data_IF_101866103243
#
_entry.id   IF_101866103243
#
_cell.length_a   1.000
_cell.length_b   1.000
_cell.length_c   1.000
_cell.angle_alpha   90.00
_cell.angle_beta   90.00
_cell.angle_gamma   90.00
#
_symmetry.space_group_name_H-M   'P 1'
#
loop_
_entity.id
_entity.type
_entity.pdbx_description
1 polymer ?
#
# COMPACT_ATOMS: atom_id res chain seq x y z
N UNK A 1 14.42 -9.02 -6.46
CA UNK A 1 13.33 -7.87 -6.58
C UNK A 1 12.39 -8.18 -4.92
N UNK A 2 12.08 -9.97 -4.42
CA UNK A 2 11.40 -9.58 -3.16
C UNK A 2 12.49 -8.94 -2.48
N UNK A 3 13.75 -9.91 -1.80
CA UNK A 3 14.54 -9.42 -1.13
C UNK A 3 14.96 -7.83 -0.70
N UNK A 4 14.63 -7.34 -2.03
CA UNK A 4 15.01 -5.80 -2.34
C UNK A 4 13.78 -5.22 -1.88
N UNK A 5 12.63 -5.13 -1.90
CA UNK A 5 10.89 -4.72 -1.13
C UNK A 5 11.65 -5.43 0.51
N UNK A 6 11.67 -6.25 0.74
CA UNK A 6 12.48 -6.67 2.04
C UNK A 6 13.21 -5.63 2.92
N UNK A 7 14.77 -5.51 2.00
CA UNK A 7 15.10 -4.44 2.45
C UNK A 7 14.47 -2.54 2.59
N UNK A 8 13.34 -2.36 1.44
CA UNK A 8 13.05 -1.43 1.35
C UNK A 8 11.79 -1.27 2.23
N UNK A 9 11.19 -2.05 3.17
CA UNK A 9 10.39 -2.24 4.48
C UNK A 9 11.02 -2.35 5.27
N UNK A 10 12.56 -2.57 5.95
CA UNK A 10 13.27 -2.52 6.62
C UNK A 10 13.69 -0.76 6.67
N UNK A 11 13.97 -0.27 5.54
CA UNK A 11 14.45 1.16 5.42
C UNK A 11 12.94 2.00 5.76
N UNK A 12 12.28 1.83 5.59
CA UNK A 12 10.79 2.60 6.08
C UNK A 12 10.93 2.68 7.09
N UNK A 13 10.70 1.42 8.10
CA UNK A 13 10.43 1.27 8.89
C UNK A 13 11.22 1.76 10.20
N UNK A 14 12.68 1.89 9.83
CA UNK A 14 13.86 2.72 10.24
C UNK A 14 13.69 3.70 10.29
N UNK A 15 13.38 4.31 9.24
CA UNK A 15 13.40 5.61 9.03
C UNK A 15 11.73 6.27 9.78
N UNK A 16 11.47 5.94 9.83
CA UNK A 16 9.78 6.41 10.67
C UNK A 16 9.01 7.66 9.12
N UNK A 17 8.60 8.24 10.28
CA UNK A 17 7.79 9.71 9.15
C UNK A 17 9.04 10.34 8.26
N UNK A 18 10.08 10.19 8.84
CA UNK A 18 11.55 10.81 7.84
C UNK A 18 11.33 10.19 6.67
N UNK A 19 10.79 9.30 6.74
CA UNK A 19 10.53 8.43 4.85
C UNK A 19 9.61 9.39 3.92
N UNK A 20 8.76 9.98 4.63
CA UNK A 20 7.85 10.73 3.80
C UNK A 20 8.37 11.45 2.31
N UNK A 21 9.60 12.12 2.98
CA UNK A 21 10.05 13.10 1.44
C UNK A 21 10.36 11.81 -0.08
N UNK A 22 10.22 10.75 0.59
CA UNK A 22 11.39 9.27 -0.83
C UNK A 22 9.68 8.97 -1.19
N UNK A 23 8.31 9.11 -0.48
CA UNK A 23 6.79 8.35 -1.09
C UNK A 23 6.39 9.69 -2.39
N UNK A 24 7.61 10.03 -3.48
CA UNK A 24 7.12 10.56 -4.34
C UNK A 24 6.52 9.87 -5.78
N UNK A 25 6.38 10.38 -6.56
CA UNK A 25 5.93 9.34 -8.16
C UNK A 25 7.17 8.81 -8.54
N UNK A 26 7.97 8.90 -8.37
CA UNK A 26 8.54 7.22 -8.64
C UNK A 26 8.80 6.46 -8.00
N UNK A 27 8.69 6.54 -6.58
CA UNK A 27 8.40 5.04 -5.77
C UNK A 27 7.24 4.70 -5.53
N UNK A 28 6.26 5.59 -5.73
CA UNK A 28 5.10 5.03 -6.19
C UNK A 28 4.76 4.39 -7.62
N UNK A 29 5.11 4.88 -8.01
CA UNK A 29 5.54 3.77 -9.86
C UNK A 29 6.10 2.31 -9.85
N UNK A 30 7.21 2.45 -9.20
CA UNK A 30 8.02 1.34 -8.68
C UNK A 30 6.84 0.46 -8.33
N UNK A 31 6.30 0.98 -7.01
CA UNK A 31 5.25 -0.33 -5.64
C UNK A 31 4.44 -0.30 -7.22
N UNK A 32 3.84 0.30 -7.48
CA UNK A 32 2.57 -0.10 -8.45
C UNK A 32 2.80 -0.93 -9.80
N UNK A 33 3.96 -0.86 -10.28
CA UNK A 33 4.62 -1.72 -11.09
C UNK A 33 5.02 -3.50 -10.04
N UNK A 34 5.65 -3.11 -9.21
CA UNK A 34 5.62 -4.23 -8.44
C UNK A 34 4.48 -5.36 -7.78
N UNK A 35 3.41 -4.31 -7.56
CA UNK A 35 2.26 -5.01 -7.45
C UNK A 35 1.48 -5.86 -8.17
N UNK A 36 1.58 -5.29 -9.72
CA UNK A 36 1.36 -5.52 -10.74
C UNK A 36 2.00 -7.12 -11.55
N UNK A 37 3.12 -7.37 -10.89
CA UNK A 37 3.88 -8.09 -10.95
C UNK A 37 3.57 -9.66 -11.53
N UNK A 38 3.97 -10.20 -12.54
CA UNK A 38 3.23 -11.47 -13.00
C UNK A 38 3.86 -12.77 -11.73
N UNK A 39 4.89 -12.68 -11.10
CA UNK A 39 5.78 -13.42 -9.49
C UNK A 39 4.76 -12.92 -8.91
N UNK A 40 3.90 -14.20 -7.32
CA UNK A 40 2.87 -13.71 -6.98
C UNK A 40 3.88 -12.88 -5.57
N UNK A 41 4.92 -13.62 -5.64
CA UNK A 41 5.92 -13.19 -4.11
C UNK A 41 6.30 -11.69 -4.10
N UNK A 42 6.40 -11.49 -5.40
CA UNK A 42 6.81 -9.73 -6.01
C UNK A 42 5.47 -9.23 -5.63
N UNK A 43 4.64 -9.14 -5.83
CA UNK A 43 3.22 -8.59 -5.56
C UNK A 43 2.58 -8.58 -4.14
N UNK A 44 2.76 -9.64 -3.48
CA UNK A 44 3.00 -9.72 -2.06
C UNK A 44 3.59 -9.27 -0.80
N UNK A 45 4.97 -8.94 -1.18
CA UNK A 45 5.77 -7.49 -0.96
C UNK A 45 5.71 -6.41 -1.30
N UNK A 46 5.26 -6.28 -2.38
CA UNK A 46 4.59 -5.03 -3.13
C UNK A 46 3.72 -4.75 -1.88
N UNK A 47 2.80 -5.15 -1.37
CA UNK A 47 1.53 -5.09 -0.81
C UNK A 47 2.21 -4.84 0.95
N UNK A 48 2.97 -5.86 1.45
CA UNK A 48 3.54 -5.16 2.66
C UNK A 48 4.46 -3.97 2.65
N UNK A 49 5.56 -3.16 1.79
CA UNK A 49 6.02 -2.40 0.81
C UNK A 49 4.73 -1.13 1.06
N UNK A 50 3.51 -0.93 0.29
CA UNK A 50 2.52 -0.09 0.72
C UNK A 50 1.98 -0.23 2.06
N UNK A 51 1.65 -1.47 2.98
CA UNK A 51 1.28 -0.86 4.08
C UNK A 51 2.76 0.04 4.72
N UNK A 52 3.55 -0.51 5.06
CA UNK A 52 4.75 0.78 5.67
C UNK A 52 4.95 1.76 5.40
N UNK A 53 4.59 1.94 3.58
CA UNK A 53 4.40 3.44 3.26
C UNK A 53 3.47 4.12 3.94
N UNK A 54 2.35 3.73 4.25
CA UNK A 54 0.97 4.18 4.31
C UNK A 54 1.61 4.45 6.40
N UNK A 55 1.88 3.80 6.95
CA UNK A 55 2.06 3.80 8.18
C UNK A 55 3.06 5.04 8.42
N UNK A 56 4.31 4.75 7.86
CA UNK A 56 5.06 5.65 7.72
C UNK A 56 4.71 7.04 7.63
N UNK A 57 3.88 7.35 6.35
CA UNK A 57 3.88 8.42 5.95
C UNK A 57 3.16 9.58 6.80
N UNK A 58 3.28 11.02 6.68
CA UNK A 58 2.57 11.92 7.22
C UNK A 58 1.47 12.18 6.86
N UNK A 59 -0.12 11.84 8.31
CA UNK A 59 -1.25 12.42 7.63
C UNK A 59 -1.15 13.28 6.32
N UNK A 60 -0.83 14.31 5.75
CA UNK A 60 -1.12 15.28 5.09
C UNK A 60 -0.36 15.02 3.83
N UNK A 61 0.47 14.28 3.57
CA UNK A 61 1.54 13.66 2.47
C UNK A 61 0.09 12.25 2.06
N UNK A 62 -0.02 11.50 2.85
CA UNK A 62 -0.56 10.78 2.34
C UNK A 62 -2.16 11.31 1.63
N UNK A 63 -2.46 12.00 2.07
CA UNK A 63 -3.96 12.41 1.88
C UNK A 63 -4.07 13.23 0.70
N UNK A 64 -2.81 13.92 0.72
CA UNK A 64 -2.54 14.62 -0.80
C UNK A 64 -2.03 13.79 -1.79
N UNK A 65 -1.26 12.68 -1.61
CA UNK A 65 -0.25 11.95 -2.38
C UNK A 65 -0.30 10.91 -2.74
N UNK A 66 -0.23 10.34 -1.09
CA UNK A 66 -0.25 8.59 -1.23
C UNK A 66 -1.59 8.14 -1.70
N UNK A 67 -2.42 8.17 -1.17
CA UNK A 67 -3.56 7.80 -0.52
C UNK A 67 -4.77 7.76 -2.50
N UNK A 68 -4.62 8.61 -3.13
CA UNK A 68 -5.12 9.11 -4.37
C UNK A 68 -4.76 8.58 -5.57
N UNK A 69 -3.24 8.08 -5.24
CA UNK A 69 -2.33 6.64 -6.20
C UNK A 69 -2.63 5.80 -6.13
N UNK A 70 -2.58 5.67 -4.47
CA UNK A 70 -2.30 3.95 -4.41
C UNK A 70 -3.61 3.36 -3.54
N UNK A 71 -4.74 4.04 -3.54
CA UNK A 71 -6.45 3.54 -3.40
C UNK A 71 -6.88 2.23 -4.10
N UNK A 72 -6.33 2.23 -5.53
CA UNK A 72 -7.03 1.67 -6.68
C UNK A 72 -5.85 0.55 -6.64
N UNK A 73 -4.64 0.29 -6.09
CA UNK A 73 -3.70 -0.46 -6.23
C UNK A 73 -4.35 -1.78 -4.70
N UNK A 74 -4.79 -1.18 -3.91
CA UNK A 74 -5.13 -2.16 -2.82
C UNK A 74 -6.50 -2.28 -3.14
N UNK A 75 -7.27 -1.58 -3.91
CA UNK A 75 -8.66 -2.36 -4.01
C UNK A 75 -8.36 -3.54 -5.12
N UNK A 76 -7.34 -3.51 -5.73
CA UNK A 76 -6.62 -4.64 -6.69
C UNK A 76 -6.41 -5.71 -5.99
N UNK A 77 -5.51 -5.36 -5.07
CA UNK A 77 -4.98 -6.57 -4.13
C UNK A 77 -5.84 -7.16 -3.55
N UNK A 78 -6.63 -6.52 -2.92
CA UNK A 78 -7.54 -7.35 -1.99
C UNK A 78 -8.49 -7.87 -2.95
N UNK A 79 -8.49 -7.46 -4.24
CA UNK A 79 -9.25 -8.76 -5.26
C UNK A 79 -8.09 -9.79 -5.66
N UNK A 80 -7.15 -10.18 -5.18
CA UNK A 80 -6.06 -10.78 -6.11
C UNK A 80 -6.90 -12.26 -6.36
N UNK A 81 -6.02 -12.92 -7.16
CA UNK A 81 -6.54 -14.31 -7.32
C UNK A 81 -5.72 -15.50 -6.53
N UNK A 82 -4.39 -14.86 -5.53
CA UNK A 82 -3.73 -15.79 -4.63
C UNK A 82 -4.13 -15.13 -3.59
N UNK A 83 -4.45 -16.37 -2.26
CA UNK A 83 -4.71 -16.00 -0.94
C UNK A 83 -3.54 -15.19 -0.47
N UNK A 84 -2.50 -15.74 -0.65
CA UNK A 84 -1.32 -14.68 0.03
C UNK A 84 -0.94 -13.20 0.08
N UNK A 85 -1.62 -12.83 -1.79
CA UNK A 85 -1.71 -11.35 -1.56
C UNK A 85 -2.92 -10.97 -1.47
N UNK A 86 -3.48 -11.70 -1.43
CA UNK A 86 -4.87 -10.78 -1.01
C UNK A 86 -4.52 -10.90 0.56
N UNK A 87 -3.84 -11.58 1.79
CA UNK A 87 -3.97 -11.43 2.85
C UNK A 87 -2.68 -10.14 3.18
N UNK A 88 -1.39 -9.95 2.20
CA UNK A 88 -0.97 -9.16 1.98
C UNK A 88 -1.23 -7.46 2.10
N UNK A 89 -2.46 -7.61 0.50
CA UNK A 89 -3.14 -6.45 0.01
C UNK A 89 -4.04 -6.03 1.54
N UNK A 90 -4.78 -6.93 2.19
CA UNK A 90 -5.70 -6.67 3.24
C UNK A 90 -5.14 -5.74 4.60
N UNK A 91 -4.01 -6.23 4.73
CA UNK A 91 -2.84 -6.10 6.02
C UNK A 91 -2.72 -4.30 5.30
N UNK A 92 -2.63 -4.10 4.05
CA UNK A 92 -2.40 -2.69 3.40
C UNK A 92 -3.70 -2.00 3.49
N UNK A 93 -4.73 -2.57 3.26
CA UNK A 93 -6.29 -1.68 3.41
C UNK A 93 -6.29 -1.51 4.68
N UNK A 94 -6.06 -2.02 5.41
CA UNK A 94 -6.43 -1.80 7.18
C UNK A 94 -4.95 -0.43 7.74
N UNK A 95 -4.08 -0.53 7.05
CA UNK A 95 -2.85 0.24 7.31
C UNK A 95 -3.47 1.72 6.62
N UNK A 96 -3.84 1.37 5.02
CA UNK A 96 -4.74 2.92 4.61
C UNK A 96 -5.37 3.01 5.05
N UNK A 97 -6.39 2.72 5.81
CA UNK A 97 -7.83 3.19 6.05
C UNK A 97 -7.40 3.33 7.69
N UNK A 98 -6.65 3.30 8.36
CA UNK A 98 -6.24 3.68 9.59
C UNK A 98 -5.93 5.14 9.39
N UNK A 99 -4.87 5.52 8.22
CA UNK A 99 -4.10 6.36 8.48
C UNK A 99 -4.88 7.47 7.94
N UNK A 100 -5.98 7.25 7.00
CA UNK A 100 -7.32 8.06 6.32
C UNK A 100 -7.66 8.84 7.65
N UNK A 101 -8.10 7.51 8.66
CA UNK A 101 -8.44 8.28 9.82
C UNK A 101 -10.00 8.99 9.54
N UNK A 102 -10.67 10.34 9.94
CA UNK A 102 -11.59 10.77 9.60
C UNK A 102 -12.47 10.86 7.66
N UNK A 103 -11.03 11.07 7.32
CA UNK A 103 -11.44 10.98 5.77
C UNK A 103 -11.71 9.54 4.96
N UNK A 104 -11.73 8.53 6.08
CA UNK A 104 -12.02 7.30 5.47
C UNK A 104 -13.44 7.10 4.37
N UNK A 105 -14.35 8.16 4.92
CA UNK A 105 -15.40 8.08 3.62
C UNK A 105 -15.28 8.88 2.46
N UNK A 106 -14.26 9.20 2.00
CA UNK A 106 -13.26 9.71 1.07
C UNK A 106 -13.86 8.59 -0.10
N UNK A 107 -12.88 7.04 0.54
CA UNK A 107 -11.92 6.14 -0.02
C UNK A 107 -13.06 4.42 -0.23
N UNK A 108 -14.83 5.09 0.66
CA UNK A 108 -15.17 3.45 0.48
C UNK A 108 -15.98 3.37 -0.83
N UNK A 109 -16.13 4.36 -1.59
CA UNK A 109 -17.04 4.06 -3.07
C UNK A 109 -15.82 2.66 -3.66
N UNK A 110 -14.37 3.16 -3.47
CA UNK A 110 -13.13 1.96 -3.96
C UNK A 110 -13.23 0.79 -3.08
N UNK A 111 -12.89 1.34 -1.96
CA UNK A 111 -12.60 0.26 -0.85
C UNK A 111 -13.66 -0.82 -0.10
N UNK A 112 -14.72 0.00 0.45
CA UNK A 112 -15.56 -0.70 1.28
C UNK A 112 -16.00 -2.37 0.82
N UNK A 113 -16.62 -2.00 -1.09
CA UNK A 113 -16.84 -3.43 -1.54
C UNK A 113 -15.85 -4.69 -1.05
N UNK A 114 -14.70 -4.42 -1.78
CA UNK A 114 -13.55 -5.35 -1.75
C UNK A 114 -12.74 -5.73 -0.32
N UNK A 115 -12.98 -4.71 0.74
CA UNK A 115 -12.96 -4.52 2.08
C UNK A 115 -14.10 -5.78 2.49
N UNK A 116 -15.03 -5.62 2.16
CA UNK A 116 -16.29 -6.18 2.94
C UNK A 116 -16.74 -8.23 2.07
N UNK A 117 -16.07 -8.09 0.75
CA UNK A 117 -16.70 -9.29 -0.21
C UNK A 117 -15.52 -10.25 -0.26
N UNK A 118 -14.15 -9.78 0.30
CA UNK A 118 -12.98 -10.70 0.28
C UNK A 118 -13.25 -12.40 0.00
#
# INVERSE_FOLDING_TARGET
LETSMGALEAMMQGCGAGFTPRLGGEMLRLLAECSRHTNRFVREFAYFALRNAFEVCTAEAFLATVAPQTVGLVAAGVRDNWSQVRYAASTAARAFMEKAAEERARFYPELLGPMCLN
#
